data_IF_075983505495
#
_entry.id   IF_075983505495
#
_cell.length_a   1.000
_cell.length_b   1.000
_cell.length_c   1.000
_cell.angle_alpha   90.00
_cell.angle_beta   90.00
_cell.angle_gamma   90.00
#
_symmetry.space_group_name_H-M   'P 1'
#
loop_
_entity.id
_entity.type
_entity.pdbx_description
1 polymer ?
#
# COMPACT_ATOMS: atom_id res chain seq x y z
N UNK A 1 3.09 -19.20 -0.50
CA UNK A 1 4.45 -18.55 -0.07
C UNK A 1 3.74 -16.95 0.22
N UNK A 2 4.70 -16.42 0.96
CA UNK A 2 4.24 -14.81 1.29
C UNK A 2 4.38 -13.81 0.28
N UNK A 3 5.65 -14.41 -0.91
CA UNK A 3 5.77 -13.39 -1.76
C UNK A 3 5.01 -13.64 -2.86
N UNK A 4 3.61 -14.86 -3.14
CA UNK A 4 3.38 -14.74 -4.09
C UNK A 4 1.83 -13.80 -3.84
N UNK A 5 1.50 -13.11 -2.45
CA UNK A 5 0.23 -12.63 -1.94
C UNK A 5 0.43 -11.37 -2.64
N UNK A 6 -0.97 -11.11 -2.92
CA UNK A 6 -1.35 -9.72 -3.78
C UNK A 6 -0.35 -8.39 -2.88
N UNK A 7 -0.71 -7.37 -3.98
CA UNK A 7 -0.03 -6.13 -3.25
C UNK A 7 -1.68 -5.16 -3.37
N UNK A 8 -2.08 -4.47 -2.63
CA UNK A 8 -3.30 -4.22 -2.68
C UNK A 8 -2.89 -2.49 -2.79
N UNK A 9 -3.27 -1.92 -3.98
CA UNK A 9 -2.87 -0.67 -3.92
C UNK A 9 -4.32 0.17 -3.89
N UNK A 10 -4.40 1.68 -3.05
CA UNK A 10 -5.35 2.34 -3.10
C UNK A 10 -4.86 3.85 -3.56
N UNK A 11 -5.67 4.00 -4.44
CA UNK A 11 -5.20 5.47 -5.44
C UNK A 11 -6.09 5.42 -6.80
N UNK A 12 -6.44 6.81 -6.27
CA UNK A 12 -7.74 6.87 -7.33
C UNK A 12 -7.72 7.75 -8.67
N UNK A 13 -6.01 8.02 -8.61
CA UNK A 13 -5.58 8.70 -9.64
C UNK A 13 -5.31 7.39 -10.92
N UNK A 14 -5.71 7.36 -12.27
CA UNK A 14 -5.68 6.67 -13.42
C UNK A 14 -3.90 6.33 -13.57
N UNK A 15 -3.35 7.52 -13.81
CA UNK A 15 -2.28 7.49 -14.48
C UNK A 15 -1.20 7.16 -13.24
N UNK A 16 -1.48 7.34 -12.27
CA UNK A 16 -0.59 6.77 -10.53
C UNK A 16 -0.66 5.31 -11.04
N UNK A 17 -1.86 4.80 -11.05
CA UNK A 17 -2.34 3.22 -11.03
C UNK A 17 -1.43 2.75 -12.40
N UNK A 18 -1.73 3.38 -13.28
CA UNK A 18 -0.36 2.91 -14.08
C UNK A 18 0.88 2.61 -14.15
N UNK A 19 1.65 4.08 -13.34
CA UNK A 19 2.71 4.06 -13.14
C UNK A 19 3.67 2.67 -12.23
N UNK A 20 2.27 3.06 -11.35
CA UNK A 20 3.06 1.69 -10.29
C UNK A 20 2.74 0.01 -11.18
N UNK A 21 1.70 -0.19 -11.70
CA UNK A 21 1.38 -1.17 -12.64
C UNK A 21 2.85 -1.98 -13.56
N UNK A 22 3.05 -0.55 -14.31
CA UNK A 22 4.40 -0.60 -15.17
C UNK A 22 5.68 -0.68 -14.14
N UNK A 23 5.75 -0.17 -13.10
CA UNK A 23 7.06 -0.59 -12.52
C UNK A 23 7.29 -2.02 -11.56
N UNK A 24 5.82 -2.54 -11.32
CA UNK A 24 6.01 -3.43 -11.17
C UNK A 24 6.34 -4.52 -12.25
N UNK A 25 5.80 -4.76 -13.28
CA UNK A 25 5.91 -5.46 -14.36
C UNK A 25 7.29 -5.31 -14.74
N UNK A 26 8.08 -4.18 -14.68
CA UNK A 26 9.41 -3.98 -15.14
C UNK A 26 10.33 -4.42 -14.43
N UNK A 27 10.03 -4.40 -12.76
CA UNK A 27 10.96 -4.89 -11.71
C UNK A 27 10.46 -6.10 -11.29
N UNK A 28 9.82 -7.03 -12.49
CA UNK A 28 9.11 -7.86 -11.88
C UNK A 28 8.77 -8.64 -10.64
N UNK A 29 7.80 -7.91 -10.39
CA UNK A 29 8.12 -8.15 -8.92
C UNK A 29 6.87 -9.26 -8.47
N UNK A 30 6.95 -9.87 -7.87
CA UNK A 30 6.10 -10.99 -7.81
C UNK A 30 4.95 -10.98 -6.64
N UNK A 31 3.69 -11.42 -7.40
CA UNK A 31 2.32 -11.23 -6.87
C UNK A 31 1.28 -10.22 -7.89
N UNK A 32 0.41 -10.56 -7.65
CA UNK A 32 -0.82 -9.71 -8.50
C UNK A 32 -0.98 -8.16 -7.69
N UNK A 33 -1.04 -7.29 -8.51
CA UNK A 33 -1.23 -6.07 -8.48
C UNK A 33 -2.90 -6.00 -8.46
N UNK A 34 -3.26 -5.17 -6.84
CA UNK A 34 -5.25 -5.04 -6.89
C UNK A 34 -5.50 -3.82 -6.94
N UNK A 35 -5.82 -3.06 -7.91
CA UNK A 35 -6.12 -1.78 -7.92
C UNK A 35 -7.18 -1.39 -7.46
N UNK A 36 -7.35 -0.31 -6.23
CA UNK A 36 -8.99 -0.05 -6.24
C UNK A 36 -8.68 1.78 -5.83
N UNK A 37 -9.35 2.32 -6.01
CA UNK A 37 -9.58 3.38 -6.51
C UNK A 37 -10.01 4.63 -5.46
N UNK A 38 -10.65 3.73 -4.10
CA UNK A 38 -10.80 4.47 -2.59
C UNK A 38 -10.30 3.65 -1.97
N UNK A 39 -10.52 4.04 -0.41
CA UNK A 39 -10.95 3.43 0.94
C UNK A 39 -12.14 2.38 0.85
N UNK A 40 -13.33 2.85 0.83
CA UNK A 40 -14.04 2.22 0.62
C UNK A 40 -14.35 0.68 -0.15
N UNK A 41 -13.61 1.03 -1.51
CA UNK A 41 -13.42 -0.39 -2.57
C UNK A 41 -11.80 -1.54 -1.73
N UNK A 42 -11.06 -0.84 -1.42
CA UNK A 42 -10.40 -1.83 -0.70
C UNK A 42 -10.99 -1.90 0.46
N UNK A 43 -11.38 -1.55 1.14
CA UNK A 43 -12.03 -2.18 2.47
C UNK A 43 -13.03 -3.23 1.98
N UNK A 44 -13.78 -2.93 1.07
CA UNK A 44 -14.80 -4.20 0.81
C UNK A 44 -13.95 -5.68 0.13
N UNK A 45 -12.69 -4.91 -0.67
CA UNK A 45 -11.64 -5.88 -1.07
C UNK A 45 -11.13 -6.79 0.28
N UNK A 46 -10.72 -5.92 1.45
CA UNK A 46 -10.47 -6.34 2.25
C UNK A 46 -10.95 -7.58 3.10
N UNK A 47 -11.86 -7.12 3.24
CA UNK A 47 -13.64 -7.67 4.29
C UNK A 47 -13.99 -8.99 3.63
N UNK A 48 -13.81 -9.06 2.35
CA UNK A 48 -14.33 -10.28 1.55
C UNK A 48 -13.06 -11.26 1.67
N UNK A 49 -13.87 -12.28 2.88
CA UNK A 49 -12.88 -13.64 3.42
C UNK A 49 -12.49 -14.42 1.69
N UNK A 50 -13.16 -14.35 0.36
CA UNK A 50 -12.74 -15.30 -0.55
C UNK A 50 -11.63 -14.16 -1.19
N UNK A 51 -11.13 -13.32 -0.75
CA UNK A 51 -9.86 -12.65 -1.31
C UNK A 51 -8.90 -13.07 -0.83
N UNK A 52 -7.84 -13.12 -1.43
CA UNK A 52 -6.23 -13.33 -1.04
C UNK A 52 -5.46 -12.14 0.17
N UNK A 53 -4.69 -12.32 1.44
CA UNK A 53 -4.83 -11.16 2.04
C UNK A 53 -3.54 -10.46 1.28
N UNK A 54 -3.67 -9.42 1.20
CA UNK A 54 -2.12 -8.72 0.94
C UNK A 54 -1.42 -8.90 1.33
N UNK A 55 0.22 -8.75 0.94
CA UNK A 55 0.88 -8.64 1.96
C UNK A 55 1.26 -7.28 2.03
N UNK A 56 0.94 -6.23 1.45
CA UNK A 56 1.54 -4.85 1.91
C UNK A 56 0.08 -4.13 0.99
N UNK A 57 -0.05 -3.17 1.68
CA UNK A 57 -1.02 -2.01 1.09
C UNK A 57 0.05 -0.51 0.99
N UNK A 58 -0.16 -0.29 0.06
CA UNK A 58 0.35 0.78 -0.90
C UNK A 58 -0.38 1.91 -0.99
N UNK A 59 -0.63 3.21 -0.11
CA UNK A 59 -1.88 3.78 0.26
C UNK A 59 -1.58 5.13 -0.19
N UNK A 60 -2.39 6.38 -1.09
CA UNK A 60 -2.35 7.72 -1.20
C UNK A 60 -3.13 8.15 -0.41
N UNK A 61 -2.65 9.17 0.38
CA UNK A 61 -3.68 9.50 1.13
C UNK A 61 -4.70 10.18 0.73
N UNK A 62 -4.37 11.24 -0.82
CA UNK A 62 -5.37 12.31 -1.17
C UNK A 62 -6.43 11.48 -1.89
N UNK A 63 -7.77 10.72 -1.55
CA UNK A 63 -8.59 10.40 -2.44
C UNK A 63 -10.22 11.07 -1.94
N UNK A 64 -10.93 10.99 -3.43
CA UNK A 64 -12.48 11.39 -2.52
C UNK A 64 -12.98 10.10 -1.55
N UNK A 65 -14.37 10.40 -1.68
CA UNK A 65 -14.96 9.74 0.00
C UNK A 65 -14.50 9.33 1.02
N UNK A 66 -13.31 7.99 0.93
CA UNK A 66 -12.67 7.99 1.84
C UNK A 66 -11.39 8.16 2.25
N UNK A 67 -10.72 9.52 2.55
CA UNK A 67 -9.43 9.60 2.37
C UNK A 67 -8.10 8.62 3.19
N UNK A 68 -6.84 8.34 2.69
CA UNK A 68 -6.15 7.50 2.53
C UNK A 68 -6.01 7.59 4.56
N UNK A 69 -5.89 9.14 5.13
CA UNK A 69 -5.86 8.64 6.72
C UNK A 69 -7.41 8.12 7.24
N UNK A 70 -8.34 8.33 7.08
CA UNK A 70 -9.25 7.37 7.37
C UNK A 70 -9.09 5.52 7.35
N UNK A 71 -8.83 5.31 5.65
CA UNK A 71 -8.55 4.02 5.88
C UNK A 71 -7.74 3.51 6.61
N UNK A 72 -6.33 4.36 6.61
CA UNK A 72 -5.20 3.97 7.56
C UNK A 72 -5.77 3.68 9.10
N UNK A 73 -6.73 4.41 9.53
CA UNK A 73 -7.48 4.32 10.65
C UNK A 73 -8.13 2.90 11.03
N UNK A 74 -8.83 2.80 10.35
CA UNK A 74 -9.93 1.65 10.06
C UNK A 74 -9.29 0.38 10.15
N UNK A 75 -8.41 0.12 8.74
CA UNK A 75 -7.28 -0.61 8.78
C UNK A 75 -6.80 -1.28 9.97
N UNK A 76 -5.82 -0.16 10.66
CA UNK A 76 -5.28 -0.66 11.85
C UNK A 76 -6.12 -0.73 13.52
N UNK A 77 -7.25 -0.22 12.84
CA UNK A 77 -7.94 -0.55 14.21
C UNK A 77 -8.85 -2.01 14.37
N UNK A 78 -9.17 -2.75 13.13
CA UNK A 78 -9.22 -4.02 13.44
C UNK A 78 -8.46 -4.71 13.20
N UNK A 79 -8.79 -6.01 14.08
CA UNK A 79 -8.08 -6.93 14.53
C UNK A 79 -7.59 -7.94 13.55
N UNK A 80 -8.28 -8.32 12.45
CA UNK A 80 -7.72 -9.28 11.20
C UNK A 80 -7.07 -8.63 10.37
N UNK A 81 -7.25 -7.14 10.20
CA UNK A 81 -6.41 -6.37 9.17
C UNK A 81 -5.13 -5.22 9.73
N UNK A 82 -4.94 -4.92 11.04
CA UNK A 82 -3.96 -4.39 11.50
C UNK A 82 -2.57 -4.56 11.22
N UNK A 83 -2.65 -5.88 11.00
CA UNK A 83 -1.45 -6.28 10.90
C UNK A 83 -0.75 -6.49 9.66
N UNK A 84 -1.56 -6.35 8.61
CA UNK A 84 -0.99 -6.31 7.01
C UNK A 84 -0.63 -4.92 6.96
N UNK A 85 0.87 -5.18 6.55
CA UNK A 85 1.90 -3.92 6.34
C UNK A 85 1.31 -2.55 5.72
N UNK A 86 0.88 -1.58 5.74
CA UNK A 86 0.77 -0.11 4.99
C UNK A 86 1.47 1.26 5.12
N UNK A 87 2.07 0.80 3.47
CA UNK A 87 2.80 2.00 2.95
C UNK A 87 2.16 3.44 2.38
N UNK A 88 2.41 4.22 2.93
CA UNK A 88 1.64 5.43 1.96
C UNK A 88 2.72 5.54 1.07
N UNK A 89 1.76 6.04 0.33
CA UNK A 89 3.42 6.62 -1.22
C UNK A 89 2.13 7.50 -1.82
N UNK A 90 2.30 8.78 -1.60
CA UNK A 90 1.63 9.75 -2.06
C UNK A 90 2.52 11.17 -2.20
N UNK A 91 2.12 12.20 -3.02
CA UNK A 91 2.68 13.34 -3.49
C UNK A 91 2.94 14.06 -2.04
N UNK A 92 2.37 14.15 -1.20
CA UNK A 92 2.35 14.85 0.29
C UNK A 92 3.75 15.09 0.84
N UNK A 93 4.92 15.57 0.84
CA UNK A 93 5.63 15.72 1.84
C UNK A 93 5.39 16.28 3.15
N UNK A 94 4.30 16.71 3.24
CA UNK A 94 4.09 17.34 4.73
C UNK A 94 4.52 16.88 6.03
N UNK A 95 4.99 17.33 7.22
CA UNK A 95 5.63 16.99 8.28
C UNK A 95 4.44 16.15 8.92
N UNK A 96 2.99 17.02 8.80
CA UNK A 96 1.80 16.74 9.67
C UNK A 96 1.53 15.37 9.18
N UNK A 97 1.42 15.21 7.66
CA UNK A 97 1.06 14.22 6.77
C UNK A 97 1.80 12.69 7.34
N UNK A 98 3.01 13.43 7.49
CA UNK A 98 3.85 12.35 8.16
C UNK A 98 4.09 11.62 9.29
N UNK A 99 3.74 12.64 10.08
CA UNK A 99 3.88 12.10 11.49
C UNK A 99 1.91 11.40 11.59
N UNK A 100 1.31 11.74 11.33
CA UNK A 100 0.15 11.58 11.42
C UNK A 100 -0.36 9.79 10.63
N UNK A 101 0.39 9.65 9.93
CA UNK A 101 0.46 8.52 9.00
C UNK A 101 0.87 7.36 9.91
N UNK A 102 2.50 7.73 10.95
CA UNK A 102 3.36 6.83 11.26
C UNK A 102 2.39 6.81 12.83
N UNK A 103 1.62 7.70 13.24
CA UNK A 103 0.58 7.98 14.49
C UNK A 103 -0.59 7.13 14.70
N UNK A 104 -0.63 6.80 13.59
CA UNK A 104 -1.63 5.40 13.02
C UNK A 104 -1.30 4.07 12.57
N UNK A 105 -0.19 4.03 12.36
CA UNK A 105 0.37 2.66 12.14
C UNK A 105 0.57 2.23 10.57
N UNK A 106 1.52 3.47 9.67
CA UNK A 106 1.97 3.18 9.11
C UNK A 106 3.26 2.62 8.86
N UNK A 107 3.59 1.49 8.32
CA UNK A 107 5.12 0.90 8.58
C UNK A 107 6.24 1.87 7.62
N UNK A 108 5.36 2.16 6.43
CA UNK A 108 6.40 3.14 5.89
C UNK A 108 5.94 4.66 5.07
N UNK A 109 6.75 5.35 4.41
CA UNK A 109 6.10 6.69 4.09
C UNK A 109 7.28 6.86 3.05
N UNK A 110 6.50 6.93 1.62
CA UNK A 110 7.63 7.18 0.61
C UNK A 110 6.42 8.54 -0.51
N UNK A 111 7.38 9.65 -0.63
CA UNK A 111 6.65 10.67 -1.46
C UNK A 111 7.53 10.24 -2.92
N UNK A 112 5.84 10.48 -3.62
CA UNK A 112 6.21 9.77 -5.15
C UNK A 112 6.84 10.71 -6.00
N UNK A 113 7.34 10.67 -7.02
CA UNK A 113 8.70 11.18 -7.61
C UNK A 113 8.07 11.30 -9.11
N UNK A 114 7.88 12.35 -9.81
CA UNK A 114 7.72 12.71 -11.34
C UNK A 114 8.60 11.76 -12.20
N UNK A 115 10.20 11.52 -11.61
CA UNK A 115 10.76 11.05 -12.66
C UNK A 115 10.72 9.07 -12.60
N UNK A 116 10.21 8.49 -13.07
CA UNK A 116 9.84 7.40 -13.48
C UNK A 116 11.14 6.46 -12.49
N UNK A 117 12.42 6.93 -12.87
CA UNK A 117 13.65 5.83 -12.61
C UNK A 117 13.45 6.11 -10.87
N UNK A 118 13.45 7.03 -10.60
CA UNK A 118 13.36 7.40 -8.97
C UNK A 118 12.11 6.26 -8.11
N UNK A 119 11.44 6.47 -9.18
CA UNK A 119 9.83 5.92 -8.72
C UNK A 119 9.80 4.71 -8.57
N UNK A 120 10.79 3.81 -9.39
CA UNK A 120 10.69 2.54 -9.56
C UNK A 120 11.73 2.11 -8.40
N UNK A 121 12.52 3.10 -8.37
CA UNK A 121 13.69 2.51 -6.64
C UNK A 121 13.25 2.69 -5.88
N UNK A 122 11.96 3.44 -5.27
CA UNK A 122 10.90 2.92 -4.55
C UNK A 122 10.20 2.27 -4.27
N UNK A 123 9.53 1.52 -5.62
CA UNK A 123 9.28 0.68 -5.48
C UNK A 123 9.72 -0.99 -5.58
N UNK A 124 11.49 -0.49 -5.35
CA UNK A 124 12.29 -1.89 -5.70
C UNK A 124 12.54 -1.65 -4.55
N UNK A 125 12.74 -0.50 -3.46
CA UNK A 125 13.13 -0.47 -2.16
C UNK A 125 11.91 -1.46 -1.48
N UNK A 126 10.63 -1.11 -1.67
CA UNK A 126 9.15 -1.59 -0.78
C UNK A 126 9.42 -3.08 -1.07
N UNK A 127 9.96 -3.49 -2.12
CA UNK A 127 9.72 -4.86 -2.38
C UNK A 127 10.47 -5.73 -1.85
N UNK A 128 12.00 -5.42 -2.06
CA UNK A 128 13.20 -5.88 -1.86
C UNK A 128 12.69 -5.95 0.12
N UNK A 129 12.14 -5.29 0.66
CA UNK A 129 11.69 -4.89 2.04
C UNK A 129 11.20 -6.13 2.73
N UNK A 130 9.83 -6.14 1.80
CA UNK A 130 9.06 -7.19 2.49
C UNK A 130 9.26 -8.64 1.75
N UNK A 131 9.87 -8.41 0.60
CA UNK A 131 10.56 -10.16 0.38
C UNK A 131 11.63 -10.38 1.70
N UNK A 132 12.48 -9.30 2.34
CA UNK A 132 13.41 -10.44 2.97
C UNK A 132 12.53 -9.98 4.65
N UNK A 133 11.78 -9.37 4.89
CA UNK A 133 11.43 -9.23 6.04
C UNK A 133 10.66 -10.10 6.90
N UNK A 134 10.69 -10.66 7.90
CA UNK A 134 10.15 -11.94 8.26
C UNK A 134 8.77 -11.09 8.60
N UNK A 135 7.40 -11.48 8.46
CA UNK A 135 6.14 -11.38 9.06
C UNK A 135 6.37 -11.56 10.60
N UNK A 136 5.01 -11.11 11.04
CA UNK A 136 4.90 -11.50 13.24
C UNK A 136 4.22 -13.00 12.89
N UNK A 137 5.13 -13.49 13.99
CA UNK A 137 4.44 -15.21 13.99
C UNK A 137 2.91 -15.50 13.52
N UNK A 138 1.77 -14.63 14.14
CA UNK A 138 0.60 -15.08 13.35
C UNK A 138 0.01 -14.18 12.28
N UNK A 139 1.36 -13.77 11.42
CA UNK A 139 0.83 -12.84 9.94
C UNK A 139 0.29 -13.54 9.22
N UNK A 140 -0.36 -13.98 9.41
CA UNK A 140 -0.97 -14.62 7.80
C UNK A 140 -2.26 -13.48 7.42
#
# INVERSE_FOLDING_TARGET
MRSSNPILLVEDDSVDVMTVKRAIKDLEVAGELIPTGDGEEALAYLKDEGNAKPRVILLDLNMPKMNGTEFLKIVKADERLKKIPVIVLTTSNSEQDIAKSFELGAAGYMVKSVDYKKFMEIIKTIDSYWTLSKLPPNGE
#
